data_IF_858339813441
#
_entry.id   IF_858339813441
#
_cell.length_a   1.000
_cell.length_b   1.000
_cell.length_c   1.000
_cell.angle_alpha   90.00
_cell.angle_beta   90.00
_cell.angle_gamma   90.00
#
_symmetry.space_group_name_H-M   'P 1'
#
loop_
_entity.id
_entity.type
_entity.pdbx_description
1 polymer ?
#
# COMPACT_ATOMS: atom_id res chain seq x y z
N UNK A 1 3.69 51.98 17.83
CA UNK A 1 3.22 50.56 18.03
C UNK A 1 2.48 50.11 16.49
N UNK A 2 3.29 49.40 15.77
CA UNK A 2 2.88 49.17 13.94
C UNK A 2 2.75 47.77 14.06
N UNK A 3 1.09 47.22 14.05
CA UNK A 3 0.86 46.17 14.37
C UNK A 3 1.37 44.94 12.90
N UNK A 4 1.87 44.32 13.16
CA UNK A 4 2.12 42.99 11.85
C UNK A 4 0.87 42.25 11.80
N UNK A 5 0.29 42.48 10.85
CA UNK A 5 -0.78 41.26 9.99
C UNK A 5 0.14 40.63 8.92
N UNK A 6 1.09 39.56 8.87
CA UNK A 6 1.28 38.76 8.32
C UNK A 6 0.80 37.62 9.11
N UNK A 7 -0.53 37.10 8.88
CA UNK A 7 -0.80 35.56 9.22
C UNK A 7 -2.26 35.34 8.38
N UNK A 8 -1.88 34.76 7.74
CA UNK A 8 -3.24 34.13 7.36
C UNK A 8 -3.09 33.03 5.90
N UNK A 9 -1.89 33.35 5.35
CA UNK A 9 -2.37 33.34 3.87
C UNK A 9 -1.57 31.57 4.03
N UNK A 10 -0.74 30.66 4.91
CA UNK A 10 -0.56 29.58 4.65
C UNK A 10 -0.64 28.19 5.62
N UNK A 11 -2.48 27.91 5.31
CA UNK A 11 -2.77 26.88 6.03
C UNK A 11 -3.85 25.97 5.38
N UNK A 12 -3.69 26.82 3.63
CA UNK A 12 -4.76 25.50 3.01
C UNK A 12 -4.16 25.06 2.29
N UNK A 13 -3.30 24.50 2.53
CA UNK A 13 -2.08 22.93 2.03
C UNK A 13 -2.64 21.88 3.01
N UNK A 14 -3.72 21.43 2.76
CA UNK A 14 -4.73 20.41 3.17
C UNK A 14 -3.98 19.34 2.16
N UNK A 15 -2.89 18.83 2.65
CA UNK A 15 -1.74 17.60 1.84
C UNK A 15 -2.75 16.69 1.03
N UNK A 16 -3.23 16.82 0.31
CA UNK A 16 -3.92 15.59 -0.68
C UNK A 16 -3.47 14.25 0.00
N UNK A 17 -4.15 13.41 0.60
CA UNK A 17 -3.75 12.23 0.42
C UNK A 17 -3.92 11.63 -0.29
N UNK A 18 -2.72 11.42 -0.74
CA UNK A 18 -1.75 10.65 -1.95
C UNK A 18 -2.99 9.25 -2.20
N UNK A 19 -2.93 8.85 -3.12
CA UNK A 19 -3.79 8.32 -3.57
C UNK A 19 -3.37 6.92 -2.74
N UNK A 20 -4.34 6.16 -2.35
CA UNK A 20 -3.73 4.79 -1.42
C UNK A 20 -3.92 3.62 -2.77
N UNK A 21 -2.94 2.68 -2.31
CA UNK A 21 -3.09 1.47 -2.83
C UNK A 21 -3.79 0.58 -1.84
N UNK A 22 -5.07 -0.08 -1.67
CA UNK A 22 -5.15 -1.14 -1.23
C UNK A 22 -4.60 -2.66 -1.72
N UNK A 23 -4.14 -3.11 -0.76
CA UNK A 23 -3.50 -4.79 -0.72
C UNK A 23 -4.09 -5.56 -0.63
N UNK A 24 -4.85 -6.79 -1.20
CA UNK A 24 -6.33 -7.43 -0.94
C UNK A 24 -5.41 -9.08 -1.04
N UNK A 25 -5.50 -9.87 0.10
CA UNK A 25 -5.46 -11.08 -0.30
C UNK A 25 -6.23 -11.96 -0.65
N UNK A 26 -6.21 -13.09 -1.63
CA UNK A 26 -7.12 -13.99 -2.59
C UNK A 26 -6.72 -15.26 -1.95
N UNK A 27 -6.98 -15.22 -0.74
CA UNK A 27 -6.31 -16.53 0.02
C UNK A 27 -6.65 -17.64 -0.81
N UNK A 28 -7.96 -18.32 -1.86
CA UNK A 28 -8.04 -19.73 -2.62
C UNK A 28 -7.25 -19.22 -4.02
N UNK A 29 -6.86 -18.14 -4.50
CA UNK A 29 -6.70 -18.22 -5.85
C UNK A 29 -5.38 -18.14 -5.80
N UNK A 30 -4.51 -18.24 -4.38
CA UNK A 30 -2.51 -18.09 -4.12
C UNK A 30 -2.32 -16.50 -4.86
N UNK A 31 -3.01 -15.67 -4.74
CA UNK A 31 -2.54 -14.25 -5.05
C UNK A 31 -3.37 -13.11 -4.81
N UNK A 32 -2.82 -11.77 -5.21
CA UNK A 32 -3.06 -10.54 -4.26
C UNK A 32 -3.03 -9.56 -5.33
N UNK A 33 -4.38 -9.26 -5.39
CA UNK A 33 -5.17 -7.97 -6.19
C UNK A 33 -4.62 -6.50 -5.28
N UNK A 34 -4.11 -5.53 -6.00
CA UNK A 34 -3.88 -4.14 -5.80
C UNK A 34 -5.30 -3.69 -6.27
N UNK A 35 -5.87 -2.37 -5.21
CA UNK A 35 -7.31 -1.55 -5.90
C UNK A 35 -6.57 -0.43 -5.38
N UNK A 36 -7.29 0.29 -6.74
CA UNK A 36 -7.02 2.08 -6.31
C UNK A 36 -7.78 2.58 -5.82
N UNK A 37 -7.49 3.28 -4.49
CA UNK A 37 -8.53 3.62 -3.69
C UNK A 37 -9.69 4.68 -4.02
N UNK A 38 -9.09 4.92 -4.98
CA UNK A 38 -10.26 6.07 -5.44
C UNK A 38 -11.36 5.79 -6.30
N UNK A 39 -11.06 4.79 -7.51
CA UNK A 39 -11.86 4.27 -8.16
C UNK A 39 -12.39 2.87 -7.73
N UNK A 40 -11.99 2.45 -6.94
CA UNK A 40 -12.49 1.16 -6.24
C UNK A 40 -12.20 -0.11 -7.15
N UNK A 41 -11.77 0.11 -8.05
CA UNK A 41 -10.95 -0.68 -9.20
C UNK A 41 -9.65 -1.45 -8.78
N UNK A 42 -9.63 -3.03 -9.30
CA UNK A 42 -8.17 -3.93 -9.58
C UNK A 42 -7.64 -3.27 -10.27
N UNK A 43 -6.91 -2.73 -10.11
CA UNK A 43 -5.41 -2.20 -11.04
C UNK A 43 -4.65 -3.55 -11.43
N UNK A 44 -4.26 -4.26 -10.62
CA UNK A 44 -3.28 -5.79 -10.89
C UNK A 44 -3.57 -6.44 -10.00
N UNK A 45 -3.40 -7.74 -10.35
CA UNK A 45 -3.16 -9.27 -9.73
C UNK A 45 -1.97 -9.84 -9.85
N UNK A 46 -1.22 -10.15 -8.43
CA UNK A 46 0.16 -10.75 -8.60
C UNK A 46 -0.37 -11.93 -7.98
N UNK A 47 0.48 -12.89 -8.44
CA UNK A 47 0.89 -14.44 -8.00
C UNK A 47 1.77 -14.46 -6.45
N UNK A 48 1.13 -15.51 -6.31
CA UNK A 48 1.73 -15.30 -5.10
C UNK A 48 2.79 -16.71 -3.94
N UNK A 49 2.60 -17.40 -3.12
CA UNK A 49 2.57 -18.37 -2.44
C UNK A 49 1.01 -18.80 -1.91
N UNK A 50 1.12 -20.21 -1.62
CA UNK A 50 -0.34 -20.32 -1.32
C UNK A 50 -1.07 -20.45 -0.13
N UNK A 51 -2.27 -19.54 -0.21
CA UNK A 51 -3.02 -19.51 1.39
C UNK A 51 -2.40 -18.07 1.71
N UNK A 52 -2.02 -16.77 0.71
CA UNK A 52 -1.39 -15.95 1.49
C UNK A 52 -2.03 -14.92 2.23
N UNK A 53 -1.35 -14.88 3.63
CA UNK A 53 -1.66 -13.71 4.42
C UNK A 53 -1.03 -12.07 3.81
N UNK A 54 -1.51 -10.86 4.40
CA UNK A 54 -0.88 -9.96 4.34
C UNK A 54 -0.45 -9.38 5.90
N UNK A 55 0.77 -9.16 5.85
CA UNK A 55 1.42 -8.22 7.29
C UNK A 55 1.93 -6.78 6.55
N UNK A 56 1.32 -5.72 7.21
CA UNK A 56 2.59 -4.46 6.82
C UNK A 56 2.96 -4.13 7.68
N UNK A 57 4.25 -3.89 7.23
CA UNK A 57 5.17 -3.04 7.82
C UNK A 57 6.00 -1.97 7.15
N UNK A 58 5.85 -0.39 7.51
CA UNK A 58 7.02 -0.22 8.01
C UNK A 58 5.66 1.50 8.47
N UNK A 59 6.15 2.47 9.10
CA UNK A 59 6.03 3.89 9.49
C UNK A 59 6.01 4.87 8.34
N UNK A 60 6.66 4.32 7.25
CA UNK A 60 7.08 4.62 5.67
C UNK A 60 5.88 4.00 4.29
N UNK A 61 5.26 3.07 4.79
CA UNK A 61 4.38 2.85 3.77
C UNK A 61 5.19 2.38 2.53
N UNK A 62 6.08 1.81 2.13
CA UNK A 62 7.25 1.36 1.76
C UNK A 62 7.16 -0.26 1.05
N UNK A 63 6.83 -1.30 2.07
CA UNK A 63 6.98 -2.66 1.91
C UNK A 63 5.80 -2.98 2.71
N UNK A 64 5.02 -4.34 2.15
CA UNK A 64 4.61 -5.38 2.67
C UNK A 64 4.81 -6.70 1.95
N UNK A 65 4.45 -7.30 3.30
CA UNK A 65 4.87 -8.84 3.19
C UNK A 65 3.86 -9.76 3.30
N UNK A 66 3.64 -11.09 2.34
CA UNK A 66 2.78 -12.00 2.10
C UNK A 66 3.40 -13.21 2.45
N UNK A 67 2.76 -14.20 3.82
CA UNK A 67 3.24 -14.98 4.07
C UNK A 67 2.19 -15.91 3.83
N UNK A 68 3.07 -17.34 3.01
CA UNK A 68 1.97 -18.14 2.59
C UNK A 68 2.30 -19.55 3.34
N UNK A 69 0.66 -19.41 3.73
CA UNK A 69 0.44 -20.59 5.21
C UNK A 69 1.00 -21.99 4.52
N UNK A 70 0.62 -22.56 3.41
CA UNK A 70 0.64 -23.95 2.74
C UNK A 70 1.90 -23.46 1.98
N UNK A 71 2.81 -22.52 1.28
CA UNK A 71 3.05 -22.57 0.39
C UNK A 71 4.46 -22.34 1.21
N UNK A 72 4.55 -21.97 2.19
CA UNK A 72 6.32 -22.05 3.11
C UNK A 72 7.15 -21.27 2.60
N UNK A 73 6.21 -20.14 2.29
CA UNK A 73 7.46 -18.89 1.63
C UNK A 73 6.55 -17.58 2.06
N UNK A 74 7.73 -16.47 1.58
CA UNK A 74 7.18 -15.20 2.29
C UNK A 74 7.74 -14.03 0.99
N UNK A 75 6.47 -13.75 0.32
CA UNK A 75 6.58 -12.83 -0.70
C UNK A 75 7.15 -11.33 -0.14
N UNK A 76 7.58 -10.76 -0.40
CA UNK A 76 8.27 -9.60 0.08
C UNK A 76 8.14 -8.54 -1.19
N UNK A 77 6.76 -7.25 -1.09
CA UNK A 77 6.30 -6.62 -2.19
C UNK A 77 7.03 -4.74 -1.81
N UNK A 78 7.77 -4.01 -2.66
CA UNK A 78 8.02 -3.27 -2.61
C UNK A 78 7.06 -1.71 -3.52
N UNK A 79 6.51 -1.31 -2.87
CA UNK A 79 5.99 0.23 -3.41
C UNK A 79 7.15 0.81 -4.53
N UNK A 80 6.61 0.27 -6.03
CA UNK A 80 6.96 1.19 -7.19
C UNK A 80 8.17 0.18 -8.20
N UNK A 81 8.34 -1.29 -6.94
CA UNK A 81 8.91 -2.35 -7.94
C UNK A 81 8.12 -3.74 -8.17
N UNK A 82 8.67 -4.40 -9.02
CA UNK A 82 8.11 -6.05 -9.50
C UNK A 82 8.15 -6.58 -7.69
N UNK A 83 7.43 -7.60 -7.88
CA UNK A 83 7.05 -8.06 -6.79
C UNK A 83 8.30 -8.86 -6.61
N UNK A 84 9.58 -9.67 -5.33
CA UNK A 84 10.48 -10.50 -5.43
C UNK A 84 9.97 -11.60 -4.62
N UNK A 85 10.01 -12.78 -5.20
CA UNK A 85 9.74 -14.36 -4.47
C UNK A 85 11.27 -14.72 -3.69
N UNK A 86 11.28 -14.56 -2.68
CA UNK A 86 12.36 -15.33 -1.72
C UNK A 86 12.06 -16.34 -1.14
#
# INVERSE_FOLDING_TARGET
MRRTLLSCALLLAAGHAAASTAWVSNEKDNSLSLIDMQTLTVTETLPVGQRPRLSSSTRTGSRLWASAEIGGTVTILDRGHAPAIL
#
